data_IF_542435401671
#
_entry.id   IF_542435401671
#
_cell.length_a   1.000
_cell.length_b   1.000
_cell.length_c   1.000
_cell.angle_alpha   90.00
_cell.angle_beta   90.00
_cell.angle_gamma   90.00
#
_symmetry.space_group_name_H-M   'P 1'
#
loop_
_entity.id
_entity.type
_entity.pdbx_description
1 polymer ?
#
# COMPACT_ATOMS: atom_id res chain seq x y z
N UNK A 1 31.58 62.22 20.77
CA UNK A 1 30.06 61.89 21.42
C UNK A 1 29.51 61.59 19.40
N UNK A 2 29.04 61.01 19.12
CA UNK A 2 28.51 59.81 19.44
C UNK A 2 27.85 59.60 17.92
N UNK A 3 28.00 58.23 17.55
CA UNK A 3 28.07 56.51 18.49
C UNK A 3 28.74 55.66 17.53
N UNK A 4 28.93 54.64 17.53
CA UNK A 4 29.90 53.54 17.41
C UNK A 4 28.71 52.31 17.04
N UNK A 5 29.15 51.82 15.14
CA UNK A 5 28.68 50.31 14.88
C UNK A 5 27.07 49.58 15.24
N UNK A 6 27.20 48.09 14.41
CA UNK A 6 26.65 46.97 14.19
C UNK A 6 25.69 47.47 12.50
N UNK A 7 25.30 46.26 11.99
CA UNK A 7 26.19 45.21 11.38
C UNK A 7 25.64 44.31 10.37
N UNK A 8 26.68 43.36 9.92
CA UNK A 8 26.55 42.55 9.04
C UNK A 8 25.75 42.91 7.55
N UNK A 9 27.03 42.85 6.89
CA UNK A 9 26.77 42.33 5.45
C UNK A 9 25.82 40.90 5.21
N UNK A 10 25.01 40.84 4.04
CA UNK A 10 23.79 40.13 3.71
C UNK A 10 24.55 38.95 2.30
N UNK A 11 25.62 38.43 3.03
CA UNK A 11 25.70 37.32 1.91
C UNK A 11 24.72 36.31 1.84
N UNK A 12 24.44 36.19 0.46
CA UNK A 12 23.06 35.85 -0.46
C UNK A 12 23.35 34.44 -0.72
N UNK A 13 23.79 33.60 0.53
CA UNK A 13 23.99 32.41 0.35
C UNK A 13 22.63 32.10 -0.59
N UNK A 14 22.33 31.11 -1.80
CA UNK A 14 21.54 30.30 -2.37
C UNK A 14 21.04 29.29 -1.80
N UNK A 15 20.42 29.66 -0.73
CA UNK A 15 19.69 27.85 0.16
C UNK A 15 19.32 27.31 -1.04
N UNK A 16 19.30 26.79 -1.90
CA UNK A 16 18.84 25.52 -2.73
C UNK A 16 18.30 24.68 -1.50
N UNK A 17 16.73 25.13 -1.61
CA UNK A 17 15.96 23.61 -0.58
C UNK A 17 15.67 23.12 -1.92
N UNK A 18 16.53 22.10 -1.70
CA UNK A 18 15.79 20.62 -2.15
C UNK A 18 14.69 20.48 -0.82
N UNK A 19 14.21 20.83 -1.62
CA UNK A 19 12.76 19.65 -1.39
C UNK A 19 12.91 18.77 -1.70
N UNK A 20 13.54 17.64 -0.96
CA UNK A 20 13.67 16.38 -0.95
C UNK A 20 12.09 15.66 -0.65
N UNK A 21 11.39 15.86 -1.61
CA UNK A 21 10.47 14.67 -2.02
C UNK A 21 11.07 13.58 -0.67
N UNK A 22 10.27 13.39 0.07
CA UNK A 22 10.66 11.79 0.64
C UNK A 22 10.44 10.98 0.29
N UNK A 23 11.16 9.77 -0.57
CA UNK A 23 10.43 8.76 -0.87
C UNK A 23 10.08 7.51 -0.83
N UNK A 24 8.94 6.75 -1.34
CA UNK A 24 8.53 6.11 -0.87
C UNK A 24 9.48 4.67 -0.02
N UNK A 25 8.94 4.55 1.19
CA UNK A 25 9.56 3.84 2.07
C UNK A 25 9.29 2.26 1.79
N UNK A 26 10.22 1.67 2.23
CA UNK A 26 9.71 0.05 2.40
C UNK A 26 8.84 -0.51 3.67
N UNK A 27 8.72 0.36 4.33
CA UNK A 27 7.49 -0.06 5.49
C UNK A 27 6.16 0.33 4.61
N UNK A 28 4.98 -0.46 5.48
CA UNK A 28 4.02 -0.32 4.68
C UNK A 28 3.40 0.97 5.79
N UNK A 29 2.13 1.73 5.59
CA UNK A 29 1.40 2.90 6.78
C UNK A 29 1.14 2.26 7.51
N UNK A 30 1.55 3.05 8.73
CA UNK A 30 0.42 2.66 10.05
C UNK A 30 -0.48 1.95 10.00
N UNK A 31 -1.54 1.22 10.32
CA UNK A 31 -2.28 0.56 10.97
C UNK A 31 -2.39 -1.53 10.14
N UNK A 32 -1.14 -1.42 9.53
CA UNK A 32 -0.63 -2.98 9.03
C UNK A 32 0.56 -3.27 10.37
N UNK A 33 0.29 -4.45 10.51
CA UNK A 33 0.96 -4.99 11.75
C UNK A 33 2.19 -6.28 10.68
N UNK A 34 3.29 -6.37 11.05
CA UNK A 34 3.82 -7.44 10.72
C UNK A 34 3.49 -8.75 11.65
N UNK A 35 2.73 -10.01 10.99
CA UNK A 35 2.59 -10.79 11.57
C UNK A 35 3.54 -12.14 11.54
N UNK A 36 4.38 -12.31 10.19
CA UNK A 36 4.99 -13.37 9.57
C UNK A 36 6.40 -13.03 9.47
N UNK A 37 7.94 -13.26 9.26
CA UNK A 37 8.67 -13.18 8.90
C UNK A 37 9.19 -14.74 8.33
N UNK A 38 9.92 -14.78 6.99
CA UNK A 38 10.07 -16.17 6.51
C UNK A 38 11.56 -15.96 5.86
N UNK A 39 12.31 -16.40 5.83
CA UNK A 39 14.31 -16.56 5.25
C UNK A 39 14.04 -16.91 3.89
N UNK A 40 14.40 -16.46 2.98
CA UNK A 40 14.90 -17.36 1.67
C UNK A 40 15.51 -18.22 1.88
N UNK A 41 15.10 -19.33 1.39
CA UNK A 41 16.30 -20.45 1.04
C UNK A 41 16.04 -21.04 -0.45
N UNK A 42 17.57 -21.07 -1.11
CA UNK A 42 17.27 -21.58 -2.13
C UNK A 42 16.86 -20.68 -3.24
N UNK A 43 16.78 -19.51 -2.75
CA UNK A 43 16.32 -18.24 -3.75
C UNK A 43 17.26 -18.11 -5.30
N UNK A 44 17.05 -17.94 -6.66
CA UNK A 44 16.96 -17.82 -7.33
C UNK A 44 16.13 -16.96 -8.28
N UNK A 45 17.29 -15.80 -8.36
CA UNK A 45 16.74 -14.79 -9.41
C UNK A 45 17.10 -14.81 -11.00
N UNK A 46 15.90 -14.97 -11.97
CA UNK A 46 16.55 -15.52 -13.24
C UNK A 46 16.19 -14.18 -14.44
N UNK A 47 17.12 -14.40 -14.82
CA UNK A 47 17.72 -13.65 -16.63
C UNK A 47 17.44 -14.49 -17.54
N UNK A 48 17.16 -14.09 -18.76
CA UNK A 48 17.44 -14.71 -19.88
C UNK A 48 18.07 -13.25 -20.68
N UNK A 49 18.60 -13.77 -21.22
CA UNK A 49 19.45 -13.03 -22.35
C UNK A 49 18.86 -12.38 -23.99
N UNK A 50 18.78 -11.36 -24.56
CA UNK A 50 17.96 -10.23 -25.15
C UNK A 50 19.02 -9.52 -25.64
N UNK A 51 19.34 -9.21 -27.05
CA UNK A 51 20.35 -8.49 -27.29
C UNK A 51 21.58 -8.43 -27.16
N UNK A 52 21.99 -8.96 -26.42
CA UNK A 52 23.25 -8.68 -25.40
C UNK A 52 22.93 -8.26 -23.64
N UNK A 53 21.64 -7.77 -23.52
CA UNK A 53 21.17 -7.43 -22.27
C UNK A 53 20.62 -8.72 -21.17
N UNK A 54 20.99 -8.76 -20.11
CA UNK A 54 20.59 -9.44 -19.07
C UNK A 54 19.08 -8.94 -18.87
N UNK A 55 17.82 -9.82 -19.54
CA UNK A 55 16.47 -8.89 -19.07
C UNK A 55 16.13 -10.05 -17.83
N UNK A 56 15.22 -9.40 -16.76
CA UNK A 56 14.49 -9.93 -15.81
C UNK A 56 13.15 -10.83 -16.47
N UNK A 57 13.36 -12.35 -15.84
CA UNK A 57 12.63 -12.95 -16.86
C UNK A 57 11.54 -13.45 -15.35
N UNK A 58 12.36 -13.63 -14.04
CA UNK A 58 11.42 -14.09 -12.75
C UNK A 58 11.67 -14.35 -11.74
N UNK A 59 11.83 -14.85 -10.57
CA UNK A 59 12.21 -15.97 -9.73
C UNK A 59 11.33 -16.22 -8.85
N UNK A 60 12.16 -17.42 -7.69
CA UNK A 60 11.65 -18.38 -6.99
C UNK A 60 12.68 -18.67 -5.57
N UNK A 61 12.00 -18.96 -4.66
CA UNK A 61 12.30 -19.37 -3.62
C UNK A 61 11.84 -21.05 -2.55
N UNK A 62 12.64 -21.55 -1.89
CA UNK A 62 12.09 -21.96 -0.78
C UNK A 62 12.08 -20.95 0.60
N UNK A 63 10.68 -21.05 1.33
CA UNK A 63 10.63 -20.26 2.49
C UNK A 63 10.63 -21.23 3.74
N UNK A 64 11.62 -20.68 4.63
CA UNK A 64 11.53 -21.61 5.67
C UNK A 64 11.58 -20.26 7.25
N UNK A 65 10.75 -21.04 8.04
CA UNK A 65 10.35 -20.55 9.42
C UNK A 65 11.77 -20.31 10.31
N UNK A 66 12.70 -19.39 10.51
CA UNK A 66 13.31 -19.53 11.78
C UNK A 66 13.10 -19.53 12.79
N UNK A 67 12.53 -20.83 13.35
CA UNK A 67 12.02 -20.59 15.21
C UNK A 67 13.45 -21.00 15.42
N UNK A 68 13.88 -20.26 16.71
CA UNK A 68 15.12 -20.18 17.20
C UNK A 68 15.11 -21.36 18.43
N UNK A 69 14.07 -21.60 18.93
CA UNK A 69 13.60 -22.77 20.21
C UNK A 69 14.10 -24.40 19.46
N UNK A 70 15.74 -24.39 18.77
CA UNK A 70 15.79 -25.77 19.18
C UNK A 70 15.35 -26.67 17.79
N UNK A 71 15.16 -26.19 16.97
CA UNK A 71 14.91 -26.90 15.59
C UNK A 71 15.46 -26.32 14.39
N UNK A 72 15.53 -27.61 13.12
CA UNK A 72 15.73 -27.62 12.52
C UNK A 72 14.87 -26.38 11.39
N UNK A 73 15.03 -25.66 10.61
CA UNK A 73 14.31 -24.88 9.36
C UNK A 73 12.98 -25.32 9.17
N UNK A 74 11.64 -25.09 9.56
CA UNK A 74 10.41 -25.42 9.10
C UNK A 74 10.00 -24.64 8.18
N UNK A 75 9.67 -25.97 7.07
CA UNK A 75 9.34 -25.08 5.78
C UNK A 75 7.80 -24.43 5.39
N UNK A 76 8.00 -22.94 5.41
CA UNK A 76 7.24 -22.56 5.61
C UNK A 76 6.47 -21.84 4.59
N UNK A 77 6.83 -21.94 3.15
CA UNK A 77 6.11 -22.14 1.90
C UNK A 77 7.19 -21.83 0.77
N UNK A 78 6.76 -21.32 -0.36
CA UNK A 78 7.02 -21.27 -1.57
C UNK A 78 6.70 -19.60 -2.24
N UNK A 79 8.00 -19.16 -2.68
CA UNK A 79 8.02 -18.02 -3.49
C UNK A 79 8.36 -18.21 -4.97
N UNK A 80 7.42 -17.44 -5.87
CA UNK A 80 7.85 -17.22 -7.38
C UNK A 80 7.34 -16.07 -7.61
N UNK A 81 7.55 -15.52 -8.41
CA UNK A 81 8.08 -14.08 -9.56
C UNK A 81 7.91 -14.49 -11.13
N UNK A 82 6.72 -14.01 -11.80
CA UNK A 82 6.86 -14.37 -13.23
C UNK A 82 6.45 -12.71 -13.86
N UNK A 83 7.13 -12.26 -14.81
CA UNK A 83 6.66 -11.44 -15.61
C UNK A 83 5.43 -11.47 -16.78
N UNK A 84 4.53 -11.05 -16.02
CA UNK A 84 3.38 -10.45 -16.77
C UNK A 84 3.38 -10.43 -18.53
N UNK A 85 2.79 -11.09 -19.86
CA UNK A 85 3.47 -11.03 -20.68
C UNK A 85 2.37 -9.28 -21.49
N UNK A 86 1.59 -8.92 -20.97
CA UNK A 86 1.18 -7.84 -21.07
C UNK A 86 1.39 -6.49 -20.76
N UNK A 87 1.73 -6.52 -19.27
CA UNK A 87 1.82 -5.38 -18.79
C UNK A 87 3.38 -5.04 -18.63
N UNK A 88 4.45 -6.22 -18.71
CA UNK A 88 5.36 -6.44 -18.51
C UNK A 88 6.04 -5.94 -16.98
N UNK A 89 5.18 -5.99 -16.61
CA UNK A 89 4.94 -5.95 -14.64
C UNK A 89 5.32 -7.35 -14.29
N UNK A 90 6.62 -7.71 -13.05
CA UNK A 90 6.47 -8.43 -12.48
C UNK A 90 5.22 -8.85 -11.34
N UNK A 91 4.75 -10.02 -11.46
CA UNK A 91 3.44 -10.73 -10.77
C UNK A 91 4.04 -11.59 -9.57
N UNK A 92 4.25 -11.13 -8.39
CA UNK A 92 4.88 -12.34 -7.22
C UNK A 92 4.09 -12.92 -6.35
N UNK A 93 3.92 -14.13 -6.49
CA UNK A 93 2.94 -15.48 -5.72
C UNK A 93 3.88 -15.84 -4.73
N UNK A 94 3.31 -15.83 -3.50
CA UNK A 94 3.48 -16.43 -2.02
C UNK A 94 2.49 -17.57 -2.13
N UNK A 95 3.08 -19.08 -1.45
CA UNK A 95 2.63 -20.04 -0.96
C UNK A 95 2.67 -20.46 0.24
N UNK A 96 1.87 -20.01 1.21
CA UNK A 96 2.41 -20.49 2.92
C UNK A 96 1.89 -21.91 3.06
N UNK A 97 2.60 -22.79 4.23
CA UNK A 97 1.88 -23.76 4.50
C UNK A 97 1.37 -23.55 6.24
N UNK A 98 0.14 -23.47 5.89
CA UNK A 98 -1.00 -23.56 6.94
C UNK A 98 -0.81 -24.42 8.22
N UNK A 99 -0.46 -23.95 9.57
CA UNK A 99 -0.22 -25.07 10.99
C UNK A 99 -1.69 -25.35 10.97
N UNK A 100 -1.49 -27.01 10.74
CA UNK A 100 -3.35 -27.85 11.20
C UNK A 100 -3.27 -27.80 12.82
N UNK A 101 -2.89 -26.72 13.62
CA UNK A 101 -3.27 -26.74 14.77
C UNK A 101 -3.76 -25.22 15.10
N UNK A 102 -3.86 -24.25 14.08
CA UNK A 102 -4.24 -22.68 14.53
C UNK A 102 -5.61 -23.33 13.86
N UNK A 103 -6.42 -22.51 14.62
CA UNK A 103 -7.70 -22.37 14.75
C UNK A 103 -8.15 -21.48 13.74
N UNK A 104 -7.51 -20.58 13.36
CA UNK A 104 -7.63 -19.22 12.05
C UNK A 104 -7.30 -20.05 10.97
N UNK A 105 -6.41 -20.81 11.05
CA UNK A 105 -5.56 -21.79 9.59
C UNK A 105 -6.55 -23.27 9.24
N UNK A 106 -7.31 -23.55 10.03
CA UNK A 106 -8.38 -24.57 9.98
C UNK A 106 -9.06 -24.56 8.63
N UNK A 107 -8.48 -25.42 8.10
CA UNK A 107 -9.71 -25.94 6.70
C UNK A 107 -9.18 -26.02 5.35
N UNK A 108 -7.74 -25.33 5.06
CA UNK A 108 -6.88 -25.27 4.16
C UNK A 108 -5.54 -25.73 4.47
N UNK A 109 -5.00 -26.70 3.45
CA UNK A 109 -3.46 -27.18 3.67
C UNK A 109 -2.14 -25.85 3.20
N UNK A 110 -2.95 -24.95 2.31
CA UNK A 110 -2.23 -23.88 2.20
C UNK A 110 -2.59 -22.62 1.94
N UNK A 111 -2.35 -21.71 2.19
CA UNK A 111 -2.46 -20.34 1.93
C UNK A 111 -2.15 -19.55 0.44
N UNK A 112 -2.26 -19.31 0.04
CA UNK A 112 -1.71 -18.52 -1.34
C UNK A 112 -2.18 -16.66 -1.72
N UNK A 113 -0.99 -15.71 -1.69
CA UNK A 113 -1.47 -14.78 -2.10
C UNK A 113 -0.95 -14.25 -3.53
N UNK A 114 -0.90 -13.08 -4.21
CA UNK A 114 -0.14 -12.60 -5.19
C UNK A 114 -0.12 -11.14 -4.94
N UNK A 115 0.87 -10.53 -5.71
CA UNK A 115 0.96 -9.20 -4.87
C UNK A 115 1.79 -8.35 -6.29
N UNK A 116 1.78 -7.28 -6.01
CA UNK A 116 2.49 -6.22 -6.94
C UNK A 116 3.43 -5.68 -6.46
N UNK A 117 4.43 -5.14 -7.08
CA UNK A 117 5.55 -4.22 -6.41
C UNK A 117 4.64 -2.66 -6.78
N UNK A 118 5.18 -1.92 -5.41
CA UNK A 118 4.45 -0.96 -5.14
C UNK A 118 6.08 0.33 -4.75
N UNK A 119 7.07 -0.25 -4.38
CA UNK A 119 8.08 0.57 -4.27
C UNK A 119 9.44 -0.66 -4.05
N UNK A 120 10.46 0.12 -4.60
CA UNK A 120 11.90 -0.34 -4.84
C UNK A 120 12.61 0.22 -4.34
N UNK A 121 13.65 -0.51 -3.23
CA UNK A 121 14.76 0.79 -2.39
C UNK A 121 15.84 0.26 -3.18
N UNK A 122 17.06 0.90 -3.95
CA UNK A 122 18.34 0.89 -4.07
C UNK A 122 18.91 0.09 -3.20
N UNK A 123 19.32 -1.54 -4.00
CA UNK A 123 20.48 -2.10 -2.82
C UNK A 123 22.06 -1.39 -3.37
N UNK A 124 22.97 -1.77 -2.14
CA UNK A 124 24.29 -1.57 -2.45
C UNK A 124 24.59 -3.12 -2.70
N UNK A 125 26.38 -3.06 -3.58
CA UNK A 125 26.90 -4.10 -4.15
C UNK A 125 26.36 -4.87 -5.22
N UNK A 126 26.24 -5.79 -5.03
CA UNK A 126 25.70 -7.09 -6.05
C UNK A 126 24.41 -7.98 -5.30
N UNK A 127 23.36 -7.03 -4.72
CA UNK A 127 22.29 -7.73 -3.73
C UNK A 127 21.19 -7.04 -5.04
N UNK A 128 19.80 -7.79 -5.31
CA UNK A 128 18.78 -7.37 -5.92
C UNK A 128 17.87 -6.36 -4.76
N UNK A 129 17.53 -5.43 -5.08
CA UNK A 129 16.65 -4.57 -4.43
C UNK A 129 15.87 -5.04 -3.44
N UNK A 130 15.48 -4.34 -2.60
CA UNK A 130 14.73 -4.51 -1.32
C UNK A 130 12.92 -4.06 -2.58
N UNK A 131 12.41 -4.85 -1.20
CA UNK A 131 10.95 -4.56 -2.43
C UNK A 131 9.53 -4.15 -1.30
N UNK A 132 8.65 -3.38 -1.41
CA UNK A 132 7.38 -3.34 -0.87
C UNK A 132 6.45 -3.82 -2.23
N UNK A 133 5.64 -4.89 -1.67
CA UNK A 133 4.76 -5.40 -2.46
C UNK A 133 3.42 -5.28 -2.13
N UNK A 134 2.36 -5.13 -2.76
CA UNK A 134 0.85 -4.71 -2.54
C UNK A 134 0.12 -6.36 -2.62
N UNK A 135 -0.86 -7.41 -2.15
CA UNK A 135 -1.43 -8.01 -2.43
C UNK A 135 -2.46 -7.83 -2.78
N UNK A 136 -2.42 -8.61 -4.08
CA UNK A 136 -3.96 -8.31 -4.91
C UNK A 136 -4.70 -9.65 -5.45
N UNK A 137 -4.58 -10.18 -4.63
CA UNK A 137 -5.56 -11.41 -4.63
C UNK A 137 -5.27 -12.36 -3.89
N UNK A 138 -5.97 -13.01 -3.18
CA UNK A 138 -5.50 -14.36 -2.43
C UNK A 138 -6.80 -15.87 -2.21
N UNK A 139 -6.18 -17.04 -1.90
CA UNK A 139 -6.86 -17.92 -1.81
C UNK A 139 -6.09 -18.66 -0.52
N UNK A 140 -7.11 -19.37 0.41
CA UNK A 140 -7.19 -19.79 1.52
C UNK A 140 -7.69 -19.04 2.75
N UNK A 141 -7.41 -19.78 3.72
CA UNK A 141 -7.85 -19.37 4.89
C UNK A 141 -6.81 -18.43 6.20
N UNK A 142 -7.20 -18.20 7.52
CA UNK A 142 -6.21 -17.83 8.42
C UNK A 142 -5.48 -16.88 8.38
N UNK A 143 -4.48 -16.36 9.35
CA UNK A 143 -3.38 -15.66 8.97
C UNK A 143 -3.21 -14.88 7.95
N UNK A 144 -2.62 -15.27 7.41
CA UNK A 144 -2.46 -15.19 5.65
C UNK A 144 -3.72 -14.85 4.88
N UNK A 145 -4.83 -15.00 5.19
CA UNK A 145 -5.66 -14.16 4.56
C UNK A 145 -6.26 -13.04 5.14
N UNK A 146 -5.33 -12.35 6.16
CA UNK A 146 -5.04 -10.39 6.09
C UNK A 146 -4.06 -9.83 5.47
N UNK A 147 -2.90 -10.67 5.11
CA UNK A 147 -1.67 -10.13 4.51
C UNK A 147 -2.10 -9.16 3.61
N UNK A 148 -1.70 -8.11 3.58
CA UNK A 148 -2.19 -6.84 2.91
C UNK A 148 -0.76 -6.33 2.47
N UNK A 149 0.39 -6.11 2.80
CA UNK A 149 1.54 -6.24 1.90
C UNK A 149 2.61 -7.08 2.81
N UNK A 150 3.48 -7.59 1.57
CA UNK A 150 5.14 -8.47 1.69
C UNK A 150 6.40 -7.13 1.35
N UNK A 151 7.10 -7.34 2.47
CA UNK A 151 8.33 -6.47 2.38
C UNK A 151 9.27 -7.74 2.14
N UNK A 152 10.05 -7.65 0.91
CA UNK A 152 11.58 -8.28 0.56
C UNK A 152 12.55 -7.09 1.01
N UNK A 153 13.79 -7.76 1.84
CA UNK A 153 14.28 -6.89 2.83
C UNK A 153 15.54 -7.58 3.45
N UNK A 154 16.76 -7.34 3.23
CA UNK A 154 18.33 -7.67 3.70
C UNK A 154 18.55 -8.68 2.50
N UNK A 155 18.55 -8.59 1.16
CA UNK A 155 18.77 -9.04 0.36
C UNK A 155 20.09 -8.76 0.18
N UNK A 156 20.59 -10.22 -0.38
CA UNK A 156 21.85 -10.55 -0.88
C UNK A 156 22.28 -11.26 -2.15
N UNK A 157 22.93 -11.24 -3.04
CA UNK A 157 23.13 -11.55 -4.57
C UNK A 157 21.88 -11.46 -5.05
N UNK A 158 22.03 -12.08 -6.58
CA UNK A 158 20.68 -12.33 -7.13
C UNK A 158 21.01 -10.75 -8.31
N UNK A 159 22.11 -10.08 -8.11
CA UNK A 159 21.91 -9.44 -9.52
C UNK A 159 22.18 -10.16 -10.79
N UNK A 160 22.10 -9.61 -12.01
CA UNK A 160 22.33 -10.37 -13.43
C UNK A 160 24.07 -10.37 -13.60
N UNK A 161 24.14 -11.25 -14.06
CA UNK A 161 25.72 -11.53 -14.41
C UNK A 161 26.22 -10.23 -15.21
N UNK A 162 27.61 -10.51 -15.61
CA UNK A 162 28.77 -9.51 -16.38
C UNK A 162 27.49 -9.62 -18.32
N UNK A 163 27.16 -8.60 -18.53
CA UNK A 163 26.89 -8.57 -19.57
C UNK A 163 27.40 -9.11 -21.03
N UNK A 164 29.46 -9.85 -20.95
CA UNK A 164 29.96 -10.32 -21.80
C UNK A 164 29.45 -11.74 -21.89
N UNK A 165 28.77 -12.35 -20.90
CA UNK A 165 28.14 -13.54 -20.78
C UNK A 165 26.73 -13.79 -21.32
N UNK A 166 26.21 -12.54 -21.95
CA UNK A 166 24.70 -12.40 -22.75
C UNK A 166 25.66 -12.69 -23.95
N UNK A 167 26.20 -13.79 -24.41
CA UNK A 167 26.31 -14.13 -26.26
C UNK A 167 25.87 -14.31 -27.07
N UNK A 168 24.04 -15.22 -26.69
CA UNK A 168 23.51 -15.21 -27.54
C UNK A 168 21.91 -15.50 -26.74
N UNK A 169 20.90 -14.87 -27.39
CA UNK A 169 19.50 -14.66 -27.02
C UNK A 169 18.95 -16.35 -26.42
N UNK A 170 17.75 -15.60 -25.97
CA UNK A 170 17.21 -16.78 -25.09
C UNK A 170 17.99 -17.86 -23.96
N UNK A 171 19.36 -17.44 -23.53
CA UNK A 171 20.27 -18.03 -22.76
C UNK A 171 19.63 -17.40 -21.16
N UNK A 172 19.03 -18.55 -20.70
CA UNK A 172 18.50 -18.21 -19.22
C UNK A 172 19.95 -18.49 -18.35
N UNK A 173 19.81 -17.77 -16.99
CA UNK A 173 20.80 -18.26 -15.89
C UNK A 173 19.65 -17.87 -14.10
N UNK A 174 20.14 -18.61 -13.80
CA UNK A 174 19.90 -18.88 -12.16
C UNK A 174 20.74 -17.98 -11.21
N UNK A 175 20.42 -17.05 -10.94
CA UNK A 175 21.60 -16.23 -9.77
C UNK A 175 21.29 -16.53 -8.76
N UNK A 176 22.04 -17.13 -7.58
CA UNK A 176 21.37 -17.27 -6.29
C UNK A 176 21.19 -15.69 -5.61
N UNK A 177 20.20 -15.89 -4.30
CA UNK A 177 19.80 -14.88 -4.16
C UNK A 177 19.17 -15.41 -2.29
N UNK A 178 19.64 -14.67 -1.40
CA UNK A 178 19.42 -14.31 0.23
C UNK A 178 18.38 -13.06 0.65
N UNK A 179 17.46 -13.30 1.77
CA UNK A 179 17.04 -12.73 2.47
C UNK A 179 15.93 -13.09 3.37
N UNK A 180 14.89 -12.50 3.26
CA UNK A 180 13.59 -12.52 4.17
C UNK A 180 12.72 -11.70 3.81
N UNK A 181 11.10 -12.69 3.99
CA UNK A 181 10.39 -11.86 3.69
C UNK A 181 9.51 -11.36 4.83
N UNK A 182 8.79 -10.41 4.92
CA UNK A 182 8.32 -9.89 6.20
C UNK A 182 6.69 -9.43 5.62
N UNK A 183 5.57 -10.30 5.92
CA UNK A 183 4.45 -10.22 5.78
C UNK A 183 3.45 -9.50 6.83
N UNK A 184 2.51 -8.33 6.13
CA UNK A 184 2.08 -7.49 7.27
C UNK A 184 0.29 -7.35 6.91
N UNK A 185 -0.01 -8.02 8.07
CA UNK A 185 -1.64 -7.94 8.07
C UNK A 185 -2.91 -6.58 8.30
N UNK A 186 -3.66 -6.55 7.79
CA UNK A 186 -4.15 -5.41 7.70
C UNK A 186 -5.02 -5.83 9.95
N UNK A 187 -4.80 -4.25 10.40
CA UNK A 187 -4.65 -4.11 11.94
C UNK A 187 -6.98 -4.67 12.32
N UNK A 188 -6.83 -4.73 13.47
CA UNK A 188 -8.37 -5.08 13.86
C UNK A 188 -8.79 -3.80 14.36
N UNK A 189 -7.70 -2.81 14.92
CA UNK A 189 -8.18 -1.37 15.52
C UNK A 189 -7.40 -0.29 14.40
N UNK A 190 -8.30 0.93 14.68
CA UNK A 190 -7.23 2.00 14.01
C UNK A 190 -5.60 2.26 14.42
N UNK A 191 -4.98 2.81 13.84
CA UNK A 191 -3.87 2.91 13.74
C UNK A 191 -3.68 3.67 15.94
N UNK A 192 -2.63 3.14 16.67
CA UNK A 192 -2.24 3.21 17.31
C UNK A 192 -1.80 5.23 17.90
N UNK A 193 -1.45 5.84 16.96
CA UNK A 193 -1.38 6.99 16.84
C UNK A 193 -2.73 7.94 15.56
N UNK A 194 -3.45 8.65 15.85
CA UNK A 194 -4.36 9.40 15.33
C UNK A 194 -3.91 10.81 15.68
N UNK A 195 -3.79 12.06 14.83
CA UNK A 195 -4.23 13.39 14.91
C UNK A 195 -5.15 13.66 15.66
N UNK A 196 -5.47 14.76 16.76
CA UNK A 196 -6.48 14.74 17.77
C UNK A 196 -7.78 15.32 16.69
N UNK A 197 -7.91 15.98 16.39
CA UNK A 197 -8.72 16.52 14.88
C UNK A 197 -9.41 15.57 14.35
N UNK A 198 -8.87 14.35 14.10
CA UNK A 198 -9.25 12.61 12.90
C UNK A 198 -9.73 11.90 13.92
N UNK A 199 -9.66 12.00 15.41
CA UNK A 199 -10.33 11.08 16.74
C UNK A 199 -11.88 11.17 16.62
N UNK A 200 -13.00 10.36 16.30
CA UNK A 200 -14.33 10.71 16.41
C UNK A 200 -14.38 10.01 17.91
N UNK A 201 -15.63 11.26 18.73
CA UNK A 201 -15.96 11.25 20.16
C UNK A 201 -16.74 9.93 19.70
N UNK A 202 -16.61 8.49 18.97
CA UNK A 202 -17.45 7.29 18.76
C UNK A 202 -16.84 5.93 19.29
N UNK A 203 -17.73 5.08 18.82
CA UNK A 203 -16.52 3.47 18.73
C UNK A 203 -16.44 3.01 17.57
N UNK A 204 -15.24 2.81 17.31
CA UNK A 204 -14.95 2.12 16.27
C UNK A 204 -15.89 0.45 15.80
N UNK A 205 -16.57 -0.09 15.38
CA UNK A 205 -16.74 -0.76 14.75
C UNK A 205 -16.04 -1.71 13.68
N UNK A 206 -16.11 -1.35 13.05
CA UNK A 206 -14.85 -2.40 12.10
C UNK A 206 -13.92 -1.38 10.62
N UNK A 207 -13.11 -2.09 10.35
CA UNK A 207 -12.22 -1.52 9.73
C UNK A 207 -12.34 -2.57 8.08
N UNK A 208 -12.40 -1.95 6.90
CA UNK A 208 -11.91 -2.00 5.34
C UNK A 208 -10.94 -1.47 4.66
N UNK A 209 -10.39 -2.44 3.93
CA UNK A 209 -9.60 -2.17 2.69
C UNK A 209 -10.31 -1.06 1.83
N UNK A 210 -9.93 0.29 1.30
CA UNK A 210 -9.58 1.31 0.37
C UNK A 210 -8.69 1.14 -0.65
N UNK A 211 -9.53 0.91 -2.40
CA UNK A 211 -8.17 1.38 -3.03
C UNK A 211 -8.85 2.13 -4.71
N UNK A 212 -8.39 3.07 -4.70
CA UNK A 212 -9.06 3.71 -5.94
C UNK A 212 -8.34 5.05 -6.31
N UNK A 213 -8.68 5.70 -6.92
CA UNK A 213 -8.30 7.22 -7.35
C UNK A 213 -7.87 8.23 -6.73
N UNK A 214 -7.67 8.86 -6.44
CA UNK A 214 -7.91 10.71 -6.52
C UNK A 214 -8.17 11.41 -7.41
N UNK A 215 -8.45 12.01 -8.07
CA UNK A 215 -8.70 12.87 -9.25
C UNK A 215 -8.55 14.49 -8.77
N UNK A 216 -7.57 14.95 -9.36
CA UNK A 216 -6.92 15.95 -9.03
C UNK A 216 -6.86 17.33 -10.45
N UNK A 217 -8.00 18.61 -9.99
CA UNK A 217 -7.94 19.08 -11.72
C UNK A 217 -6.93 20.69 -11.29
N UNK A 218 -6.18 20.99 -11.95
CA UNK A 218 -5.25 22.19 -11.94
C UNK A 218 -6.26 23.20 -11.73
N UNK A 219 -6.07 24.43 -11.30
CA UNK A 219 -6.68 25.73 -11.49
C UNK A 219 -6.21 26.80 -12.05
N UNK A 220 -4.73 26.60 -12.59
CA UNK A 220 -4.02 27.94 -13.29
C UNK A 220 -2.93 28.11 -12.11
N UNK A 221 -3.15 27.78 -11.07
CA UNK A 221 -2.32 28.07 -9.98
C UNK A 221 -1.46 26.79 -8.87
N UNK A 222 -2.64 26.05 -8.80
CA UNK A 222 -2.16 24.96 -8.15
C UNK A 222 -3.22 23.97 -8.25
N UNK A 223 -3.22 22.37 -8.01
CA UNK A 223 -3.82 21.16 -8.21
C UNK A 223 -4.77 21.48 -6.84
N UNK A 224 -6.11 20.93 -7.08
CA UNK A 224 -7.01 20.57 -6.13
C UNK A 224 -7.83 19.45 -6.12
N UNK A 225 -8.09 18.63 -4.92
CA UNK A 225 -9.07 17.47 -5.19
C UNK A 225 -10.46 17.58 -5.79
N UNK A 226 -10.42 17.40 -7.01
CA UNK A 226 -12.00 17.45 -7.69
C UNK A 226 -12.87 16.16 -7.79
N UNK A 227 -12.16 14.90 -7.30
CA UNK A 227 -12.69 13.92 -6.18
C UNK A 227 -11.99 12.70 -6.30
N UNK A 228 -12.67 11.70 -5.68
CA UNK A 228 -12.52 10.37 -5.19
C UNK A 228 -13.10 9.21 -6.06
N UNK A 229 -12.49 8.18 -6.23
CA UNK A 229 -13.53 7.18 -6.81
C UNK A 229 -12.79 5.90 -6.23
N UNK A 230 -13.34 5.00 -5.63
CA UNK A 230 -12.73 3.84 -5.01
C UNK A 230 -13.33 2.63 -4.81
N UNK A 231 -12.70 1.19 -4.58
CA UNK A 231 -13.81 0.06 -4.15
C UNK A 231 -13.01 0.21 -2.97
N UNK A 232 -14.39 -0.47 -1.99
CA UNK A 232 -14.09 -0.96 -0.75
C UNK A 232 -13.99 -2.73 -0.52
N UNK A 233 -13.09 -3.42 0.03
CA UNK A 233 -12.59 -4.93 0.66
C UNK A 233 -12.93 -4.99 1.36
N UNK A 234 -13.31 -6.20 1.97
CA UNK A 234 -12.94 -6.94 3.40
C UNK A 234 -10.97 -6.45 3.83
N UNK A 235 -10.60 -7.15 3.11
CA UNK A 235 -9.12 -6.89 3.14
C UNK A 235 -8.57 -6.40 1.27
N UNK A 236 -7.09 -6.06 1.10
CA UNK A 236 -6.73 -5.83 -0.35
C UNK A 236 -6.44 -7.64 -1.04
N UNK A 237 -7.53 -7.24 -2.59
CA UNK A 237 -7.64 -8.25 -3.17
C UNK A 237 -8.14 -9.01 -2.34
N UNK A 238 -8.85 -9.15 -1.64
CA UNK A 238 -10.10 -10.65 -0.97
C UNK A 238 -11.83 -9.72 -1.54
N UNK A 239 -12.69 -10.08 -0.81
CA UNK A 239 -13.84 -9.82 -1.63
C UNK A 239 -13.96 -8.58 -1.81
N UNK A 240 -14.75 -7.90 -2.58
CA UNK A 240 -15.28 -6.34 -3.14
C UNK A 240 -16.66 -6.24 -2.25
N UNK A 241 -16.61 -6.02 -1.35
CA UNK A 241 -18.48 -5.26 0.07
C UNK A 241 -18.72 -4.06 -0.25
N UNK A 242 -17.93 -3.23 -1.38
CA UNK A 242 -18.58 -2.03 -1.64
C UNK A 242 -17.86 -1.01 -2.49
N UNK A 243 -18.75 0.17 -2.74
CA UNK A 243 -18.01 1.10 -3.86
C UNK A 243 -17.91 2.59 -2.60
N UNK A 244 -16.87 3.43 -2.87
CA UNK A 244 -16.98 4.64 -2.29
C UNK A 244 -16.29 6.01 -3.28
N UNK A 245 -17.08 7.27 -3.08
CA UNK A 245 -16.49 8.38 -4.01
C UNK A 245 -17.58 9.57 -4.01
N UNK A 246 -16.92 10.50 -4.77
CA UNK A 246 -17.74 12.07 -4.63
C UNK A 246 -18.94 12.11 -5.78
N UNK A 247 -20.01 12.27 -5.13
CA UNK A 247 -21.28 12.79 -5.73
C UNK A 247 -21.63 13.86 -6.21
N UNK A 248 -22.01 13.82 -7.55
CA UNK A 248 -22.30 15.08 -8.27
C UNK A 248 -23.33 15.94 -7.31
N UNK A 249 -24.32 15.83 -7.39
CA UNK A 249 -25.39 16.07 -5.97
C UNK A 249 -25.98 16.08 -5.04
N UNK A 250 -24.58 16.90 -4.14
CA UNK A 250 -24.91 16.29 -2.59
C UNK A 250 -26.46 16.40 -1.86
N UNK A 251 -26.17 15.85 -0.97
CA UNK A 251 -27.14 15.31 -0.30
C UNK A 251 -28.29 16.76 0.58
N UNK A 252 -29.36 16.63 0.90
CA UNK A 252 -29.76 17.85 1.75
C UNK A 252 -29.09 18.62 2.95
N UNK A 253 -28.46 17.95 3.29
CA UNK A 253 -27.16 18.33 4.47
C UNK A 253 -26.12 18.86 3.53
N UNK A 254 -25.26 19.17 2.67
CA UNK A 254 -24.04 19.12 2.34
C UNK A 254 -23.34 17.87 1.68
N UNK A 255 -23.84 16.68 2.21
CA UNK A 255 -23.12 15.84 1.73
C UNK A 255 -22.46 15.19 0.35
N UNK A 256 -20.93 15.01 -0.03
CA UNK A 256 -20.80 15.33 -0.84
C UNK A 256 -19.93 13.73 -1.00
N UNK A 257 -20.04 12.78 -0.46
CA UNK A 257 -18.68 11.59 -0.18
C UNK A 257 -20.29 10.51 0.04
N UNK A 258 -19.81 9.89 -1.15
CA UNK A 258 -21.02 8.54 -0.35
C UNK A 258 -20.01 7.21 -0.30
N UNK A 259 -20.69 5.60 0.47
CA UNK A 259 -20.48 4.88 0.04
C UNK A 259 -21.67 3.90 0.19
N UNK A 260 -21.24 3.32 -0.91
CA UNK A 260 -22.75 2.08 -1.15
C UNK A 260 -22.08 0.68 -0.99
N UNK A 261 -22.61 0.01 0.02
CA UNK A 261 -22.10 -1.05 0.05
C UNK A 261 -22.71 -1.97 -0.37
N UNK A 262 -22.45 -3.28 -0.96
CA UNK A 262 -22.90 -4.38 -1.58
C UNK A 262 -23.75 -5.76 -0.60
N UNK A 263 -24.60 -5.05 -0.18
CA UNK A 263 -25.78 -5.44 0.70
C UNK A 263 -26.98 -5.92 0.01
N UNK A 264 -27.88 -6.71 -0.25
CA UNK A 264 -29.29 -6.80 -0.72
C UNK A 264 -29.85 -5.97 -0.41
N UNK A 265 -30.00 -5.02 0.65
CA UNK A 265 -30.82 -4.13 1.23
C UNK A 265 -30.39 -2.78 0.70
N UNK A 266 -29.21 -2.69 0.11
CA UNK A 266 -28.54 -1.59 -0.75
C UNK A 266 -28.17 -0.53 0.36
N UNK A 267 -27.49 -1.11 1.29
CA UNK A 267 -27.22 0.06 2.37
C UNK A 267 -26.27 1.10 1.88
N UNK A 268 -26.46 2.08 1.90
CA UNK A 268 -25.59 3.52 1.42
C UNK A 268 -25.33 4.54 2.36
N UNK A 269 -24.51 4.84 2.53
CA UNK A 269 -24.25 6.13 3.76
C UNK A 269 -23.62 7.74 2.90
N UNK A 270 -23.90 8.55 3.22
CA UNK A 270 -23.30 10.02 2.38
C UNK A 270 -23.11 11.01 3.64
N UNK A 271 -21.77 11.93 3.45
CA UNK A 271 -21.29 12.63 4.10
C UNK A 271 -20.46 13.41 3.82
N UNK A 272 -19.93 14.42 4.57
CA UNK A 272 -18.80 14.81 4.44
C UNK A 272 -17.42 15.35 5.29
N UNK A 273 -16.50 15.98 4.58
CA UNK A 273 -15.43 15.85 5.27
C UNK A 273 -15.75 16.79 6.45
N UNK A 274 -15.18 16.28 7.42
CA UNK A 274 -15.37 16.92 8.87
C UNK A 274 -13.83 17.57 9.70
N UNK A 275 -12.79 16.54 8.80
CA UNK A 275 -11.25 17.07 9.24
C UNK A 275 -10.40 16.63 8.69
N UNK A 276 -9.00 16.70 7.88
CA UNK A 276 -8.21 16.36 7.21
C UNK A 276 -6.72 16.85 8.10
N UNK A 277 -5.77 15.88 8.05
CA UNK A 277 -4.61 15.93 8.66
C UNK A 277 -3.29 15.29 7.31
N UNK A 278 -1.98 15.77 7.41
CA UNK A 278 -1.33 15.19 6.45
C UNK A 278 -0.29 14.35 7.88
N UNK A 279 -0.45 12.62 7.71
CA UNK A 279 0.43 11.86 8.53
C UNK A 279 1.39 11.12 7.89
N UNK A 280 1.69 11.21 6.56
CA UNK A 280 2.91 10.57 5.85
C UNK A 280 2.90 11.55 4.64
N UNK A 281 4.28 11.43 4.03
CA UNK A 281 4.43 12.43 2.61
C UNK A 281 4.07 11.29 1.65
N UNK A 282 4.19 9.83 1.98
CA UNK A 282 3.79 8.93 1.11
C UNK A 282 2.29 8.54 0.82
N UNK A 283 1.62 9.43 1.22
CA UNK A 283 -0.09 9.24 1.17
C UNK A 283 -0.62 10.74 1.16
N UNK A 284 -2.12 10.23 0.29
CA UNK A 284 -2.77 11.37 0.78
C UNK A 284 -3.49 11.60 2.05
N UNK A 285 -4.00 13.12 2.71
CA UNK A 285 -4.25 13.21 4.14
C UNK A 285 -5.10 12.12 4.39
N UNK A 286 -5.20 11.96 5.77
CA UNK A 286 -6.26 10.98 6.73
C UNK A 286 -7.19 12.31 6.43
N UNK A 287 -8.48 11.39 6.49
CA UNK A 287 -9.49 12.24 6.84
C UNK A 287 -10.48 11.70 7.45
N UNK A 288 -11.22 12.42 7.91
CA UNK A 288 -12.71 12.37 9.03
C UNK A 288 -13.58 12.76 8.03
N UNK A 289 -14.95 11.83 8.15
CA UNK A 289 -15.82 12.29 7.52
C UNK A 289 -16.61 12.23 8.55
N UNK A 290 -18.10 13.07 8.95
CA UNK A 290 -19.32 12.93 9.84
C UNK A 290 -20.69 12.69 8.45
N UNK A 291 -21.06 11.65 8.91
CA UNK A 291 -22.17 11.05 8.28
C UNK A 291 -23.65 12.38 8.06
N UNK A 292 -23.68 12.58 7.06
CA UNK A 292 -24.95 13.45 7.17
C UNK A 292 -26.15 12.69 6.35
N UNK A 293 -26.47 11.63 6.28
CA UNK A 293 -27.71 10.83 5.76
C UNK A 293 -27.08 9.39 5.27
N UNK A 294 -28.25 8.35 5.34
CA UNK A 294 -28.14 6.87 5.38
C UNK A 294 -29.36 6.64 4.64
N UNK A 295 -29.36 5.68 3.89
CA UNK A 295 -30.49 4.86 3.49
C UNK A 295 -30.36 3.44 3.28
N UNK A 296 -31.33 2.19 2.53
CA UNK A 296 -31.52 1.35 2.87
C UNK A 296 -31.47 0.72 4.19
N UNK A 297 -31.56 -0.73 3.68
CA UNK A 297 -32.25 -1.45 5.69
C UNK A 297 -30.66 -1.41 6.51
N UNK A 298 -30.80 -0.83 7.31
CA UNK A 298 -29.70 -0.23 8.54
C UNK A 298 -29.02 -2.13 9.29
N UNK A 299 -27.92 -1.86 8.68
CA UNK A 299 -27.11 -3.15 9.30
C UNK A 299 -27.27 -3.00 10.85
N UNK A 300 -27.30 -4.52 11.65
CA UNK A 300 -27.71 -4.56 13.12
C UNK A 300 -26.10 -4.28 13.85
N UNK A 301 -24.91 -3.21 12.97
CA UNK A 301 -24.24 -2.51 13.63
C UNK A 301 -24.33 -0.99 13.55
N UNK A 302 -25.19 -0.55 12.74
CA UNK A 302 -25.48 0.76 12.61
C UNK A 302 -26.61 1.31 13.28
N UNK A 303 -26.97 2.92 13.81
CA UNK A 303 -26.54 4.20 12.63
C UNK A 303 -25.33 4.20 13.08
N UNK A 304 -24.25 4.31 11.85
CA UNK A 304 -22.86 4.75 11.91
C UNK A 304 -23.06 6.37 11.97
N UNK A 305 -22.38 7.03 12.64
CA UNK A 305 -22.22 8.51 12.58
C UNK A 305 -20.91 9.42 11.75
N UNK A 306 -19.49 8.27 12.25
CA UNK A 306 -18.59 9.33 11.09
C UNK A 306 -17.53 7.87 10.80
N UNK A 307 -16.87 7.96 9.50
CA UNK A 307 -16.15 7.08 9.08
C UNK A 307 -15.12 7.60 8.87
N UNK A 308 -13.67 7.56 8.95
CA UNK A 308 -12.41 7.98 9.20
C UNK A 308 -11.79 7.27 7.59
N UNK A 309 -10.77 7.81 7.16
CA UNK A 309 -9.92 7.17 5.70
C UNK A 309 -8.45 7.48 6.92
N UNK A 310 -7.30 5.96 7.26
CA UNK A 310 -6.22 6.01 7.80
C UNK A 310 -5.67 5.71 6.47
N UNK A 311 -4.27 5.26 6.97
CA UNK A 311 -3.23 4.18 6.44
C UNK A 311 -2.90 4.55 4.99
N UNK A 312 -3.27 6.00 4.59
CA UNK A 312 -3.03 5.87 3.19
C UNK A 312 -1.75 5.56 2.38
N UNK A 313 -2.01 5.61 1.08
CA UNK A 313 -0.55 5.13 -0.06
C UNK A 313 -0.74 5.35 -0.87
N UNK A 314 -0.09 6.64 -1.98
CA UNK A 314 -0.35 7.14 -2.96
C UNK A 314 -1.55 8.41 -2.68
N UNK A 315 -2.19 8.60 -3.78
CA UNK A 315 -3.43 9.60 -4.03
C UNK A 315 -2.93 10.87 -4.04
N UNK A 316 -1.44 11.46 -3.62
CA UNK A 316 -1.20 12.54 -3.41
C UNK A 316 -1.66 13.50 -4.82
N UNK A 317 -1.28 14.76 -5.17
CA UNK A 317 -1.44 15.77 -6.39
C UNK A 317 0.13 15.62 -7.06
N UNK A 318 -0.21 15.44 -8.57
CA UNK A 318 1.25 15.14 -9.26
C UNK A 318 1.76 16.36 -9.50
N UNK A 319 3.23 15.93 -8.84
CA UNK A 319 4.28 16.82 -9.05
C UNK A 319 4.69 16.36 -11.27
N UNK A 320 4.44 17.69 -11.43
CA UNK A 320 4.79 18.05 -13.05
C UNK A 320 5.76 19.08 -13.36
N UNK A 321 6.76 18.42 -14.14
CA UNK A 321 7.91 19.76 -14.69
C UNK A 321 7.32 20.21 -15.63
N UNK A 322 8.02 21.56 -16.04
CA UNK A 322 7.31 22.44 -17.29
C UNK A 322 6.13 22.97 -16.57
N UNK A 323 5.14 22.82 -15.59
CA UNK A 323 3.76 23.10 -15.57
C UNK A 323 2.97 22.60 -16.04
N UNK A 324 1.66 23.18 -15.45
CA UNK A 324 0.59 21.77 -15.91
C UNK A 324 -0.53 23.24 -16.16
N UNK A 325 -1.57 22.81 -17.12
CA UNK A 325 -2.68 24.16 -17.96
C UNK A 325 -4.11 24.22 -17.35
N UNK A 326 -4.44 25.22 -16.96
CA UNK A 326 -5.69 25.65 -16.10
C UNK A 326 -6.92 24.63 -16.64
N UNK A 327 -7.80 23.68 -16.03
CA UNK A 327 -8.36 22.39 -15.74
C UNK A 327 -8.15 21.09 -16.66
N UNK A 328 -6.55 20.83 -16.42
CA UNK A 328 -6.20 19.91 -16.46
C UNK A 328 -6.61 19.23 -15.55
N UNK A 329 -6.90 17.61 -15.47
CA UNK A 329 -7.02 16.57 -14.90
C UNK A 329 -6.21 15.96 -14.74
N UNK A 330 -5.91 15.10 -13.38
CA UNK A 330 -4.78 14.07 -13.66
C UNK A 330 -5.36 13.13 -12.13
N UNK A 331 -4.91 11.69 -12.40
CA UNK A 331 -5.63 10.45 -11.16
C UNK A 331 -4.40 10.01 -10.86
N UNK A 332 -4.45 10.30 -9.08
CA UNK A 332 -3.62 9.46 -8.54
C UNK A 332 -4.46 8.51 -8.34
N UNK A 333 -3.20 6.90 -8.08
CA UNK A 333 -3.73 5.73 -7.38
C UNK A 333 -3.76 5.74 -6.09
N UNK A 334 -4.73 5.35 -5.04
CA UNK A 334 -4.48 5.64 -3.66
C UNK A 334 -4.42 4.43 -3.22
N UNK A 335 -4.11 3.62 -2.06
CA UNK A 335 -4.87 2.73 -0.96
C UNK A 335 -4.92 3.49 -0.20
N UNK A 336 -6.07 2.79 1.31
CA UNK A 336 -5.85 2.97 2.80
C UNK A 336 -6.73 2.00 3.27
N UNK A 337 -6.95 2.59 4.73
CA UNK A 337 -8.10 1.34 5.47
C UNK A 337 -9.54 3.01 5.89
N UNK A 338 -10.86 2.15 6.04
CA UNK A 338 -11.64 2.94 6.30
C UNK A 338 -12.49 2.20 7.68
N UNK A 339 -12.17 3.11 9.00
CA UNK A 339 -12.88 2.76 10.22
C UNK A 339 -14.49 3.09 9.90
N UNK A 340 -15.28 2.15 10.36
CA UNK A 340 -16.74 3.02 10.49
C UNK A 340 -16.84 3.12 11.78
N UNK A 341 -17.55 3.61 12.50
CA UNK A 341 -17.83 4.17 14.33
C UNK A 341 -19.37 4.73 13.87
N UNK A 342 -19.74 3.94 15.19
CA UNK A 342 -21.14 4.34 16.21
C UNK A 342 -20.99 5.40 17.22
N UNK A 343 -21.89 6.19 17.14
CA UNK A 343 -22.11 6.89 18.32
C UNK A 343 -21.74 5.87 19.96
N UNK A 344 -21.65 6.48 20.42
CA UNK A 344 -20.96 5.68 22.23
C UNK A 344 -22.66 5.45 22.58
#
# INVERSE_FOLDING_TARGET
>A
MSRLEVILLVCGVFLLQWQASTAWDLEPPAGFSKSLTVTISQGKQMYTCDSGVWVRSGSSANLVNSNPQNGAPAKAGKFRSKQDPTSKRSIMKWTLVNSPGDATEAGDNTSSITGVEKYTEKSYGDSIPAVLFEVTSRKGSGTAALFTYVVMNQTMGGQAPDSSLCTQDDISVDVPFYGYFEFYSQDFQPPSYVPAELKPPARVVQGFFVKGKIVYRFDGAKWHSYGIIATISNVAGGDVIGKFGTIRKPDQYGGNLRWVFNDPNGFTLTGTVSASAMVSENGAPWQLYEITSSSGTMPPVGPFKYVQLTSTRGGLEPQIDGGATEGLLWRTNFTGLFWLYTPN
#
